data_IF_010004076559
#
_entry.id   IF_010004076559
#
_cell.length_a   1.000
_cell.length_b   1.000
_cell.length_c   1.000
_cell.angle_alpha   90.00
_cell.angle_beta   90.00
_cell.angle_gamma   90.00
#
_symmetry.space_group_name_H-M   'P 1'
#
loop_
_entity.id
_entity.type
_entity.pdbx_description
1 polymer ?
#
# COMPACT_ATOMS: atom_id res chain seq x y z
N UNK A 1 3.73 33.82 12.96
CA UNK A 1 5.12 34.23 12.08
C UNK A 1 5.15 33.24 11.50
N UNK A 2 5.64 33.10 10.06
CA UNK A 2 5.85 31.72 9.56
C UNK A 2 7.34 31.33 9.87
N UNK A 3 7.16 30.32 10.42
CA UNK A 3 9.10 30.05 10.69
C UNK A 3 9.79 29.62 9.49
N UNK A 4 10.54 30.17 9.83
CA UNK A 4 11.62 30.04 8.14
C UNK A 4 12.39 28.91 7.72
N UNK A 5 12.43 28.70 6.83
CA UNK A 5 12.93 27.56 6.12
C UNK A 5 14.30 27.19 6.84
N UNK A 6 14.83 27.77 7.38
CA UNK A 6 16.16 27.82 8.23
C UNK A 6 16.02 26.91 9.74
N UNK A 7 14.42 27.62 10.43
CA UNK A 7 14.53 27.10 11.66
C UNK A 7 13.80 26.03 11.20
N UNK A 8 13.06 25.35 10.40
CA UNK A 8 12.09 24.03 9.76
C UNK A 8 13.42 22.83 10.06
N UNK A 9 14.43 23.54 9.13
CA UNK A 9 15.57 22.16 8.92
C UNK A 9 16.32 22.32 10.00
N UNK A 10 16.71 23.14 10.98
CA UNK A 10 17.11 23.15 12.52
C UNK A 10 16.61 21.85 13.21
N UNK A 11 15.46 21.96 13.24
CA UNK A 11 14.57 21.53 14.03
C UNK A 11 14.22 19.96 13.71
N UNK A 12 14.56 19.70 12.14
CA UNK A 12 14.48 18.68 11.41
C UNK A 12 16.02 18.14 12.09
N UNK A 13 16.59 18.71 11.81
CA UNK A 13 18.04 17.84 12.19
C UNK A 13 18.23 17.36 13.47
N UNK A 14 17.76 18.78 14.76
CA UNK A 14 17.47 18.08 15.97
C UNK A 14 16.55 16.75 16.48
N UNK A 15 15.77 16.69 15.59
CA UNK A 15 14.68 15.11 15.67
C UNK A 15 15.69 14.45 15.05
N UNK A 16 16.12 14.32 14.21
CA UNK A 16 16.89 13.11 13.20
C UNK A 16 18.35 12.90 14.78
N UNK A 17 18.64 13.49 14.79
CA UNK A 17 19.79 13.19 15.88
C UNK A 17 19.33 12.74 17.28
N UNK A 18 17.98 13.26 17.68
CA UNK A 18 17.56 12.63 18.81
C UNK A 18 17.29 11.20 18.48
N UNK A 19 16.01 10.98 17.36
CA UNK A 19 15.92 9.54 17.00
C UNK A 19 16.67 8.78 16.67
N UNK A 20 17.65 9.06 16.43
CA UNK A 20 19.31 7.98 16.13
C UNK A 20 20.06 8.11 17.47
N UNK A 21 19.97 8.64 18.62
CA UNK A 21 20.39 8.51 19.85
C UNK A 21 19.12 7.47 20.59
N UNK A 22 18.11 7.83 20.37
CA UNK A 22 17.26 6.97 21.49
C UNK A 22 17.52 5.35 20.54
N UNK A 23 17.59 5.61 19.27
CA UNK A 23 17.66 3.94 18.60
C UNK A 23 19.04 3.22 19.06
N UNK A 24 19.74 4.12 19.00
CA UNK A 24 21.42 3.87 19.32
C UNK A 24 21.32 2.80 20.67
N UNK A 25 20.95 3.66 21.83
CA UNK A 25 20.89 3.89 22.93
C UNK A 25 19.68 1.78 23.30
N UNK A 26 18.78 1.72 22.39
CA UNK A 26 17.84 0.95 22.64
C UNK A 26 18.53 -0.40 21.75
N UNK A 27 19.23 -0.12 20.35
CA UNK A 27 19.65 -1.55 19.16
C UNK A 27 21.19 -1.88 20.02
N UNK A 28 22.14 -0.73 20.33
CA UNK A 28 23.25 -1.15 20.97
C UNK A 28 23.98 -1.61 19.72
N UNK A 29 24.28 -2.88 19.80
CA UNK A 29 25.89 -3.07 18.52
C UNK A 29 24.70 -3.48 17.24
N UNK A 30 22.86 -4.24 17.35
CA UNK A 30 22.32 -4.32 16.40
C UNK A 30 22.37 -3.25 15.30
N UNK A 31 22.36 -1.22 15.85
CA UNK A 31 22.22 -0.23 15.21
C UNK A 31 22.89 0.10 14.06
N UNK A 32 23.70 -0.73 13.64
CA UNK A 32 24.64 -0.63 12.13
C UNK A 32 24.16 -1.13 11.25
N UNK A 33 23.36 -2.46 11.61
CA UNK A 33 22.40 -3.22 11.04
C UNK A 33 21.10 -2.65 10.38
N UNK A 34 20.46 -2.01 11.02
CA UNK A 34 19.29 -1.37 11.56
C UNK A 34 19.30 -0.23 10.36
N UNK A 35 20.65 0.86 10.96
CA UNK A 35 20.80 2.14 10.23
C UNK A 35 20.68 1.78 8.27
N UNK A 36 21.29 0.57 8.09
CA UNK A 36 21.88 0.63 6.99
C UNK A 36 20.77 -0.31 6.10
N UNK A 37 19.90 -0.86 6.66
CA UNK A 37 18.27 -1.27 6.35
C UNK A 37 17.74 -0.29 6.02
N UNK A 38 17.44 0.75 7.08
CA UNK A 38 16.10 2.01 7.10
C UNK A 38 16.82 3.21 5.88
N UNK A 39 18.37 3.17 5.44
CA UNK A 39 18.54 4.19 4.36
C UNK A 39 17.86 3.41 3.33
N UNK A 40 18.58 1.82 2.80
CA UNK A 40 18.18 1.33 1.77
C UNK A 40 16.23 1.46 1.81
N UNK A 41 15.74 1.32 2.58
CA UNK A 41 14.26 1.38 2.70
C UNK A 41 13.58 2.70 2.40
N UNK A 42 14.21 3.66 2.85
CA UNK A 42 14.46 5.38 2.59
C UNK A 42 14.69 5.60 0.80
N UNK A 43 15.78 4.88 0.44
CA UNK A 43 16.08 5.25 -1.09
C UNK A 43 15.14 4.98 -1.92
N UNK A 44 14.35 3.60 -1.70
CA UNK A 44 13.09 2.99 -2.44
C UNK A 44 12.30 3.85 -2.44
N UNK A 45 11.46 4.06 -0.99
CA UNK A 45 10.29 4.64 -0.94
C UNK A 45 10.46 6.65 -1.32
N UNK A 46 11.71 7.10 -1.23
CA UNK A 46 11.83 8.03 -2.33
C UNK A 46 11.87 8.01 -3.76
N UNK A 47 12.58 7.23 -3.96
CA UNK A 47 12.14 6.42 -5.65
C UNK A 47 10.77 6.27 -6.00
N UNK A 48 10.14 5.82 -5.72
CA UNK A 48 8.70 5.65 -5.35
C UNK A 48 7.88 6.32 -5.77
N UNK A 49 8.49 7.72 -4.82
CA UNK A 49 7.19 8.97 -4.58
C UNK A 49 7.82 9.88 -5.83
N UNK A 50 9.34 9.67 -6.52
CA UNK A 50 9.54 10.54 -7.58
C UNK A 50 8.75 10.06 -8.60
N UNK A 51 8.72 8.78 -8.80
CA UNK A 51 8.08 7.40 -9.86
C UNK A 51 6.40 8.01 -10.06
N UNK A 52 5.27 8.13 -8.45
CA UNK A 52 4.57 9.09 -8.25
C UNK A 52 4.35 10.35 -8.82
N UNK A 53 5.34 11.05 -8.77
CA UNK A 53 5.37 12.41 -9.41
C UNK A 53 5.67 12.96 -10.73
N UNK A 54 5.84 11.86 -11.40
CA UNK A 54 5.88 11.72 -12.77
C UNK A 54 4.85 11.75 -13.49
N UNK A 55 4.46 13.07 -14.07
CA UNK A 55 3.20 13.06 -14.70
C UNK A 55 2.64 12.08 -15.94
N UNK A 56 1.67 11.29 -15.84
CA UNK A 56 1.14 10.47 -16.30
C UNK A 56 0.75 10.84 -17.42
N UNK A 57 1.52 10.62 -18.52
CA UNK A 57 1.51 11.42 -19.68
C UNK A 57 1.33 10.57 -20.89
N UNK A 58 -0.46 9.26 -20.33
CA UNK A 58 -0.63 8.66 -21.68
C UNK A 58 -0.03 7.81 -22.46
N UNK A 59 1.37 7.75 -22.13
CA UNK A 59 2.47 6.56 -22.41
C UNK A 59 2.90 5.41 -21.94
N UNK A 60 2.87 5.63 -20.63
CA UNK A 60 3.00 4.25 -20.31
C UNK A 60 1.96 3.25 -20.31
N UNK A 61 2.53 1.75 -20.99
CA UNK A 61 1.58 1.06 -20.78
C UNK A 61 1.29 1.06 -18.70
N UNK A 62 -0.20 0.34 -18.79
CA UNK A 62 -0.99 0.07 -17.38
C UNK A 62 0.22 -1.30 -16.86
N UNK A 63 0.93 -0.61 -15.50
CA UNK A 63 1.65 -1.75 -15.06
C UNK A 63 1.26 -2.84 -14.95
N UNK A 64 1.98 -3.85 -15.43
CA UNK A 64 1.68 -5.55 -14.76
C UNK A 64 1.29 -5.17 -13.38
N UNK A 65 0.68 -6.21 -12.60
CA UNK A 65 0.16 -6.33 -11.14
C UNK A 65 1.76 -6.33 -10.24
N UNK A 66 2.45 -7.35 -10.96
CA UNK A 66 3.89 -7.85 -10.68
C UNK A 66 4.67 -5.99 -10.66
N UNK A 67 4.52 -4.99 -11.35
CA UNK A 67 5.18 -4.25 -11.17
C UNK A 67 4.69 -3.56 -10.29
N UNK A 68 2.95 -3.06 -9.95
CA UNK A 68 2.42 -2.49 -9.11
C UNK A 68 2.57 -3.14 -7.65
N UNK A 69 3.02 -4.42 -7.88
CA UNK A 69 3.09 -4.69 -6.26
C UNK A 69 4.68 -4.64 -5.82
N UNK A 70 5.57 -4.63 -6.64
CA UNK A 70 7.00 -4.23 -6.81
C UNK A 70 7.04 -2.77 -6.22
N UNK A 71 6.60 -1.42 -6.61
CA UNK A 71 6.56 0.03 -6.44
C UNK A 71 5.13 0.20 -4.79
N UNK A 72 4.30 -0.64 -4.28
CA UNK A 72 3.73 -0.33 -3.20
C UNK A 72 4.69 -0.62 -2.55
N UNK A 73 5.89 -2.34 -2.96
CA UNK A 73 6.75 -2.60 -1.64
C UNK A 73 7.51 -1.67 -1.04
N UNK A 74 7.72 -0.82 -2.54
CA UNK A 74 8.93 0.47 -2.13
C UNK A 74 8.16 1.54 -1.20
N UNK A 75 6.91 1.71 -1.29
CA UNK A 75 6.42 3.04 -1.29
C UNK A 75 5.99 2.59 0.29
N UNK A 76 5.73 1.55 0.73
CA UNK A 76 5.60 1.15 2.39
C UNK A 76 6.70 0.41 3.15
N UNK A 77 7.65 0.01 2.20
CA UNK A 77 8.93 -0.47 3.10
C UNK A 77 9.15 0.21 4.45
N UNK A 78 9.25 1.92 4.13
CA UNK A 78 10.00 2.48 5.94
C UNK A 78 9.17 2.15 7.02
N UNK A 79 7.95 1.92 6.84
CA UNK A 79 6.88 1.66 7.89
C UNK A 79 6.74 0.69 8.72
N UNK A 80 7.61 -0.35 8.08
CA UNK A 80 8.10 -2.12 8.53
C UNK A 80 9.27 -1.42 9.43
N UNK A 81 10.01 -0.51 9.41
CA UNK A 81 11.44 -0.57 10.26
C UNK A 81 10.96 -0.21 12.00
N UNK A 82 9.96 -0.19 12.31
CA UNK A 82 9.71 -0.48 13.58
C UNK A 82 9.45 -1.78 14.40
N UNK A 83 8.62 -2.26 13.44
CA UNK A 83 8.50 -3.72 13.46
C UNK A 83 10.07 -4.75 13.57
N UNK A 84 11.35 -4.49 12.47
CA UNK A 84 12.34 -4.84 12.59
C UNK A 84 13.32 -4.21 13.98
N UNK A 85 13.00 -3.07 14.24
CA UNK A 85 13.45 -3.20 15.86
C UNK A 85 13.30 -3.47 16.60
N UNK A 86 12.11 -3.58 16.24
CA UNK A 86 11.00 -4.45 18.15
C UNK A 86 11.60 -6.02 18.19
N UNK A 87 11.85 -6.36 17.07
CA UNK A 87 12.24 -8.12 17.22
C UNK A 87 13.86 -8.36 17.22
N UNK A 88 14.48 -7.37 16.63
CA UNK A 88 16.14 -6.75 17.15
C UNK A 88 16.71 -6.68 18.45
N UNK A 89 15.46 -6.00 19.00
CA UNK A 89 15.70 -5.79 20.19
C UNK A 89 14.70 -6.57 21.63
N UNK A 90 14.33 -7.50 20.73
CA UNK A 90 13.76 -9.32 21.30
C UNK A 90 15.33 -10.09 20.95
N UNK A 91 15.88 -10.29 20.33
CA UNK A 91 17.00 -11.39 20.21
C UNK A 91 16.29 -12.30 19.22
N UNK A 92 15.23 -11.34 17.78
CA UNK A 92 14.94 -12.46 16.94
C UNK A 92 15.90 -12.81 16.14
N UNK A 93 15.74 -14.21 15.63
CA UNK A 93 16.57 -14.44 14.83
C UNK A 93 16.71 -14.01 13.65
N UNK A 94 17.22 -14.33 12.33
CA UNK A 94 17.37 -14.28 11.23
C UNK A 94 16.09 -14.19 10.24
N UNK A 95 15.68 -15.82 10.63
CA UNK A 95 14.22 -16.52 10.03
C UNK A 95 13.39 -15.84 11.03
N UNK A 96 12.86 -15.52 11.83
CA UNK A 96 11.96 -14.58 12.55
C UNK A 96 11.74 -13.47 11.46
N UNK A 97 12.60 -12.49 11.63
CA UNK A 97 12.96 -11.55 10.74
C UNK A 97 12.67 -11.35 9.50
N UNK A 98 13.21 -12.61 8.67
CA UNK A 98 12.94 -12.28 7.70
C UNK A 98 10.89 -12.74 7.36
N UNK A 99 10.63 -14.20 8.44
CA UNK A 99 8.97 -14.34 8.73
C UNK A 99 8.54 -13.00 8.20
N UNK A 100 8.62 -12.63 9.61
CA UNK A 100 7.90 -11.40 9.95
C UNK A 100 7.88 -10.35 8.61
N UNK A 101 8.94 -9.38 8.41
CA UNK A 101 9.02 -8.95 7.41
C UNK A 101 7.94 -9.44 5.73
N UNK A 102 7.74 -11.08 5.73
CA UNK A 102 7.45 -11.01 4.69
C UNK A 102 5.73 -10.79 4.81
N UNK A 103 5.38 -11.48 6.17
CA UNK A 103 4.30 -11.47 6.11
C UNK A 103 3.67 -9.78 6.24
N UNK A 104 4.48 -8.79 6.96
CA UNK A 104 4.27 -7.50 6.97
C UNK A 104 4.23 -6.86 5.49
N UNK A 105 4.56 -7.68 4.81
CA UNK A 105 4.35 -7.36 3.16
C UNK A 105 3.38 -7.01 2.34
N UNK A 106 2.94 -8.36 2.92
CA UNK A 106 1.60 -9.16 2.53
C UNK A 106 0.45 -8.60 3.08
N UNK A 107 0.67 -8.33 4.73
CA UNK A 107 -0.32 -6.88 4.98
C UNK A 107 -1.01 -5.77 4.45
N UNK A 108 0.47 -4.98 4.22
CA UNK A 108 0.50 -3.55 3.65
C UNK A 108 0.30 -3.60 2.12
N UNK A 109 0.58 -4.89 1.46
CA UNK A 109 -0.52 -5.03 -0.13
C UNK A 109 -1.92 -4.91 0.37
N UNK A 110 -2.03 -5.18 1.30
CA UNK A 110 -3.43 -6.24 1.53
C UNK A 110 -4.61 -4.80 1.73
N UNK A 111 -3.77 -4.30 2.86
CA UNK A 111 -4.59 -2.67 3.07
C UNK A 111 -4.44 -1.46 1.94
N UNK A 112 -3.68 -1.53 1.16
CA UNK A 112 -3.39 -0.82 -0.07
C UNK A 112 -3.98 -1.09 -1.26
N UNK A 113 -4.86 -2.30 -1.04
CA UNK A 113 -5.32 -3.16 -2.15
C UNK A 113 -7.05 -2.91 -1.82
N UNK A 114 -6.88 -2.67 -0.40
CA UNK A 114 -8.50 -2.14 0.50
C UNK A 114 -8.40 -1.10 0.41
N UNK A 115 -7.44 -0.33 0.52
CA UNK A 115 -7.88 1.32 0.33
C UNK A 115 -7.91 1.86 -1.15
N UNK A 116 -7.57 1.19 -2.38
CA UNK A 116 -7.70 0.96 -3.32
C UNK A 116 -8.88 0.91 -4.22
N UNK A 117 -9.36 0.18 -3.59
CA UNK A 117 -10.53 -0.46 -3.77
C UNK A 117 -11.74 0.45 -3.41
N UNK A 118 -12.08 1.22 -2.03
CA UNK A 118 -12.95 2.27 -1.37
C UNK A 118 -12.22 3.56 -1.85
N UNK A 119 -11.30 3.65 -2.22
CA UNK A 119 -10.75 5.06 -2.67
C UNK A 119 -11.14 5.32 -4.31
N UNK A 120 -11.72 4.46 -4.98
CA UNK A 120 -11.78 4.83 -6.75
C UNK A 120 -12.12 6.40 -7.11
N UNK A 121 -12.86 7.03 -6.40
CA UNK A 121 -13.40 8.10 -6.71
C UNK A 121 -12.20 9.25 -6.33
N UNK A 122 -11.46 9.30 -5.33
CA UNK A 122 -10.20 9.90 -4.77
C UNK A 122 -9.27 9.65 -5.71
N UNK A 123 -8.77 8.72 -6.20
CA UNK A 123 -7.57 8.41 -6.78
C UNK A 123 -7.84 8.52 -8.34
N UNK A 124 -8.90 8.61 -8.78
CA UNK A 124 -9.54 8.97 -9.97
C UNK A 124 -8.73 10.85 -10.37
N UNK A 125 -8.95 11.34 -9.52
CA UNK A 125 -8.23 12.76 -9.74
C UNK A 125 -7.22 12.85 -9.56
N UNK A 126 -6.32 11.71 -8.91
CA UNK A 126 -4.86 11.99 -8.50
C UNK A 126 -3.74 11.61 -9.71
N UNK A 127 -2.59 12.84 -9.43
CA UNK A 127 -1.67 11.84 -10.41
C UNK A 127 -0.90 11.14 -10.54
N UNK A 128 -1.58 10.04 -9.28
CA UNK A 128 -1.16 8.72 -9.76
C UNK A 128 -2.44 8.30 -9.27
N UNK A 129 -2.95 7.26 -10.18
CA UNK A 129 -3.93 6.49 -10.15
C UNK A 129 -3.46 4.95 -9.48
N UNK A 130 -4.60 4.65 -8.72
CA UNK A 130 -4.98 3.27 -7.97
C UNK A 130 -4.32 2.23 -8.70
N UNK A 131 -4.60 1.08 -8.45
CA UNK A 131 -4.46 -0.11 -8.97
C UNK A 131 -5.95 -0.81 -9.76
N UNK A 132 -6.99 -0.21 -8.83
CA UNK A 132 -8.12 -0.51 -9.18
C UNK A 132 -8.74 0.76 -10.25
N UNK A 133 -8.43 1.89 -10.29
CA UNK A 133 -8.41 2.75 -11.25
C UNK A 133 -8.01 2.74 -12.38
N UNK A 134 -6.09 2.01 -12.37
CA UNK A 134 -5.91 1.65 -13.39
C UNK A 134 -6.51 0.34 -14.12
N UNK A 135 -6.48 -0.54 -13.25
CA UNK A 135 -7.08 -2.16 -13.78
C UNK A 135 -8.73 -1.36 -14.69
N UNK A 136 -9.55 -0.99 -13.87
CA UNK A 136 -11.03 -0.09 -15.01
C UNK A 136 -10.60 0.68 -16.00
N UNK A 137 -9.64 1.44 -15.74
CA UNK A 137 -9.75 2.19 -17.10
C UNK A 137 -8.94 1.30 -18.30
N UNK A 138 -8.21 -0.05 -18.01
CA UNK A 138 -7.93 -0.54 -19.17
C UNK A 138 -8.72 -1.40 -19.76
N UNK A 139 -9.74 -2.32 -18.73
CA UNK A 139 -11.13 -3.11 -19.08
C UNK A 139 -12.06 -2.09 -19.51
N UNK A 140 -12.25 -0.72 -19.32
CA UNK A 140 -12.88 -0.23 -20.34
C UNK A 140 -12.32 0.20 -21.96
N UNK A 141 -11.02 -0.29 -21.98
CA UNK A 141 -10.19 0.16 -23.63
C UNK A 141 -10.85 1.27 -24.46
N UNK A 142 -10.64 2.42 -23.59
CA UNK A 142 -11.29 3.68 -24.64
C UNK A 142 -10.76 3.22 -25.87
N UNK A 143 -11.08 3.47 -27.17
CA UNK A 143 -10.93 3.08 -28.33
C UNK A 143 -9.87 4.09 -28.27
N UNK A 144 -9.88 4.63 -29.92
CA UNK A 144 -8.72 6.29 -30.29
C UNK A 144 -9.67 7.68 -30.06
N UNK A 145 -10.72 7.27 -29.60
CA UNK A 145 -11.61 8.39 -29.06
C UNK A 145 -11.51 9.13 -27.95
N UNK A 146 -10.79 8.32 -26.73
CA UNK A 146 -10.87 8.38 -25.80
C UNK A 146 -12.26 8.46 -24.59
N UNK A 147 -11.66 8.52 -23.30
CA UNK A 147 -12.86 8.60 -22.08
C UNK A 147 -13.72 9.44 -22.63
N UNK A 148 -15.58 9.21 -22.92
CA UNK A 148 -16.04 10.43 -22.80
C UNK A 148 -16.28 11.05 -21.24
N UNK A 149 -16.03 12.53 -21.55
CA UNK A 149 -15.92 13.44 -20.07
C UNK A 149 -16.82 13.24 -19.18
N UNK A 150 -18.02 12.39 -19.36
CA UNK A 150 -19.23 11.92 -18.33
C UNK A 150 -19.24 10.75 -17.89
N UNK A 151 -17.87 9.99 -18.56
CA UNK A 151 -17.53 8.73 -17.43
C UNK A 151 -16.26 9.09 -16.78
N UNK A 152 -15.83 10.47 -16.71
CA UNK A 152 -14.66 11.12 -15.51
C UNK A 152 -15.44 11.25 -14.50
N UNK A 153 -16.32 11.77 -14.48
CA UNK A 153 -17.83 12.09 -13.46
C UNK A 153 -17.94 10.58 -12.22
N UNK A 154 -17.12 11.43 -11.09
CA UNK A 154 -16.46 10.10 -10.16
C UNK A 154 -17.62 8.92 -9.64
N UNK A 155 -18.99 9.41 -9.60
CA UNK A 155 -19.77 8.25 -9.53
C UNK A 155 -19.98 7.00 -10.58
N UNK A 156 -19.88 7.80 -12.00
CA UNK A 156 -20.61 7.08 -13.02
C UNK A 156 -19.14 6.06 -13.37
N UNK A 157 -18.06 6.73 -13.06
CA UNK A 157 -16.80 5.95 -13.18
C UNK A 157 -16.43 4.53 -12.11
N UNK A 158 -17.08 5.24 -10.48
CA UNK A 158 -17.00 3.72 -9.52
C UNK A 158 -18.27 2.76 -10.04
N UNK A 159 -19.52 3.50 -10.44
CA UNK A 159 -20.69 2.28 -11.10
C UNK A 159 -19.83 1.49 -12.07
N UNK A 160 -18.90 2.30 -13.34
CA UNK A 160 -18.37 0.98 -14.06
C UNK A 160 -17.59 0.08 -14.00
N UNK A 161 -16.21 0.64 -12.72
CA UNK A 161 -15.29 -0.01 -12.20
C UNK A 161 -15.92 -1.31 -10.85
N UNK A 162 -16.94 -1.06 -11.28
CA UNK A 162 -17.91 -2.00 -9.78
C UNK A 162 -18.40 -3.02 -11.27
N UNK A 163 -19.37 -2.68 -12.10
CA UNK A 163 -19.77 -3.89 -13.22
C UNK A 163 -18.87 -4.71 -14.02
N UNK A 164 -17.49 -4.04 -14.36
CA UNK A 164 -16.58 -4.79 -14.57
C UNK A 164 -16.04 -5.24 -13.87
N UNK A 165 -16.00 -4.92 -12.81
CA UNK A 165 -15.43 -5.79 -11.94
C UNK A 165 -13.91 -5.69 -10.89
N UNK A 166 -13.87 -4.40 -11.83
CA UNK A 166 -12.03 -4.20 -11.37
C UNK A 166 -11.97 -4.00 -9.88
N UNK A 167 -12.96 -3.41 -9.14
CA UNK A 167 -13.24 -3.39 -7.85
C UNK A 167 -13.58 -4.40 -6.90
N UNK A 168 -14.29 -5.53 -7.59
CA UNK A 168 -13.64 -7.32 -6.63
C UNK A 168 -13.27 -7.69 -7.08
N UNK A 169 -12.07 -7.69 -8.36
CA UNK A 169 -11.00 -8.19 -8.52
C UNK A 169 -9.65 -7.74 -7.43
N UNK A 170 -9.65 -6.37 -7.73
CA UNK A 170 -8.71 -5.47 -6.35
C UNK A 170 -8.90 -6.51 -4.76
N UNK A 171 -10.70 -6.34 -4.79
CA UNK A 171 -10.90 -7.19 -3.49
C UNK A 171 -10.00 -8.39 -3.20
N UNK A 172 -10.45 -9.01 -4.07
CA UNK A 172 -10.02 -10.37 -4.11
C UNK A 172 -8.41 -10.71 -3.69
N UNK A 173 -8.02 -9.95 -4.24
CA UNK A 173 -6.38 -9.65 -4.22
C UNK A 173 -5.98 -8.90 -2.70
N UNK A 174 -6.83 -8.09 -2.34
CA UNK A 174 -6.24 -8.00 -0.64
C UNK A 174 -7.03 -8.90 -0.12
N UNK A 175 -7.69 -9.91 -0.19
CA UNK A 175 -8.36 -11.23 0.89
C UNK A 175 -6.58 -11.82 0.80
N UNK A 176 -6.16 -12.68 -0.91
CA UNK A 176 -5.38 -13.46 -0.85
C UNK A 176 -4.05 -12.77 0.03
N UNK A 177 -3.67 -11.50 -0.02
CA UNK A 177 -2.37 -10.60 0.91
C UNK A 177 -2.41 -11.28 2.48
N UNK A 178 -4.02 -10.53 2.98
CA UNK A 178 -4.18 -11.01 3.99
C UNK A 178 -4.15 -12.94 4.41
N UNK A 179 -4.78 -13.60 3.60
CA UNK A 179 -4.38 -14.78 3.56
C UNK A 179 -2.65 -15.48 3.95
N UNK A 180 -1.84 -14.64 2.53
CA UNK A 180 -0.83 -15.01 2.80
C UNK A 180 0.23 -14.39 3.49
N UNK A 181 -0.05 -13.08 4.85
CA UNK A 181 0.57 -12.81 5.26
C UNK A 181 0.27 -13.52 6.65
N UNK A 182 -1.33 -14.50 7.09
CA UNK A 182 -1.72 -15.46 8.20
C UNK A 182 -0.62 -16.47 7.97
N UNK A 183 -0.83 -16.85 6.93
CA UNK A 183 -0.02 -18.22 6.23
C UNK A 183 1.30 -18.34 6.66
N UNK A 184 2.06 -16.98 6.50
CA UNK A 184 3.38 -16.60 6.14
C UNK A 184 3.70 -16.15 8.05
N UNK A 185 2.90 -15.72 8.78
CA UNK A 185 3.22 -15.79 10.27
C UNK A 185 3.18 -17.21 10.57
N UNK A 186 2.24 -17.58 10.52
CA UNK A 186 1.78 -19.07 11.42
C UNK A 186 1.50 -19.03 12.70
N UNK A 187 2.24 -20.04 13.48
CA UNK A 187 2.39 -19.89 14.82
C UNK A 187 3.61 -19.38 15.87
N UNK A 188 4.08 -18.43 14.74
CA UNK A 188 5.09 -17.72 15.09
C UNK A 188 4.88 -16.64 15.85
N UNK A 189 3.20 -15.96 14.78
CA UNK A 189 2.94 -14.79 15.26
C UNK A 189 1.37 -15.19 15.36
N UNK A 190 0.74 -15.80 16.59
CA UNK A 190 -0.55 -16.24 16.36
C UNK A 190 -1.99 -14.87 16.52
N UNK A 191 -1.34 -13.86 17.46
CA UNK A 191 -1.88 -12.52 17.51
C UNK A 191 -2.10 -11.91 16.18
N UNK A 192 -0.97 -12.11 15.33
CA UNK A 192 -1.17 -11.29 13.81
C UNK A 192 -1.78 -12.07 13.10
N UNK A 193 -1.59 -13.60 13.22
CA UNK A 193 -2.60 -14.17 12.53
C UNK A 193 -4.17 -13.70 12.97
N UNK A 194 -4.73 -14.21 14.08
CA UNK A 194 -5.66 -13.44 14.23
C UNK A 194 -6.60 -11.79 13.61
N UNK A 195 -4.80 -11.01 13.75
CA UNK A 195 -5.31 -9.81 13.14
C UNK A 195 -5.76 -9.72 11.62
N UNK A 196 -5.15 -10.81 10.72
CA UNK A 196 -5.44 -11.32 9.28
C UNK A 196 -6.56 -11.45 9.03
N UNK A 197 -7.13 -12.35 9.92
CA UNK A 197 -8.50 -13.08 9.51
C UNK A 197 -9.40 -12.21 9.63
N UNK A 198 -8.80 -11.20 10.50
CA UNK A 198 -10.37 -9.86 10.84
C UNK A 198 -10.44 -9.54 9.56
N UNK A 199 -9.02 -8.50 9.05
CA UNK A 199 -9.25 -8.01 7.68
C UNK A 199 -9.49 -8.65 7.00
N UNK A 200 -9.04 -10.37 6.39
CA UNK A 200 -9.40 -10.91 5.09
C UNK A 200 -11.32 -11.38 5.56
N UNK A 201 -11.86 -11.37 6.84
CA UNK A 201 -13.08 -11.41 7.02
C UNK A 201 -13.80 -9.64 6.79
N UNK A 202 -13.29 -8.54 6.92
CA UNK A 202 -13.41 -7.47 6.62
C UNK A 202 -13.62 -7.26 5.22
N UNK A 203 -12.42 -7.74 4.27
CA UNK A 203 -12.36 -7.07 3.50
C UNK A 203 -13.38 -8.29 2.36
N UNK A 204 -13.91 -9.49 2.67
CA UNK A 204 -14.84 -10.31 1.84
C UNK A 204 -15.86 -10.03 2.56
N UNK A 205 -16.29 -9.43 3.54
CA UNK A 205 -17.68 -9.06 3.49
C UNK A 205 -18.59 -7.71 2.75
N UNK A 206 -17.17 -6.39 3.02
CA UNK A 206 -17.56 -5.76 1.83
C UNK A 206 -17.69 -6.31 0.23
N UNK A 207 -17.01 -6.90 -0.36
CA UNK A 207 -16.87 -7.50 -1.27
C UNK A 207 -18.32 -8.34 -1.13
N UNK A 208 -19.06 -9.02 -0.91
CA UNK A 208 -20.03 -9.66 -0.63
C UNK A 208 -21.21 -8.82 -0.82
N UNK A 209 -21.40 -7.52 0.33
CA UNK A 209 -22.22 -6.18 0.06
C UNK A 209 -22.24 -5.71 -0.93
N UNK A 210 -21.18 -5.52 -1.96
CA UNK A 210 -21.39 -4.57 -2.75
C UNK A 210 -22.02 -5.89 -3.88
N UNK A 211 -21.80 -7.03 -4.48
CA UNK A 211 -22.05 -7.78 -5.19
C UNK A 211 -23.55 -8.16 -4.74
N UNK A 212 -24.08 -8.13 -3.95
CA UNK A 212 -25.71 -7.66 -3.66
C UNK A 212 -26.05 -5.98 -3.87
N UNK A 213 -25.38 -5.43 -3.41
CA UNK A 213 -25.65 -3.81 -4.90
C UNK A 213 -25.76 -3.83 -5.71
N UNK A 214 -24.61 -4.48 -6.61
CA UNK A 214 -24.72 -3.91 -8.27
C UNK A 214 -25.67 -4.81 -8.88
N UNK A 215 -26.85 -5.36 -8.70
CA UNK A 215 -27.93 -5.64 -9.69
C UNK A 215 -28.45 -4.92 -9.03
N UNK A 216 -28.60 -4.65 -7.90
CA UNK A 216 -30.04 -4.12 -7.49
C UNK A 216 -29.59 -2.27 -8.32
N UNK A 217 -28.70 -1.59 -8.79
CA UNK A 217 -28.02 -0.58 -9.49
C UNK A 217 -28.98 -0.60 -10.92
N UNK A 218 -28.94 -1.56 -11.79
CA UNK A 218 -28.73 -2.23 -12.59
C UNK A 218 -30.56 -1.98 -13.26
N UNK A 219 -32.13 -1.86 -12.46
CA UNK A 219 -32.98 -1.93 -12.14
C UNK A 219 -33.25 -1.09 -12.31
N UNK A 220 -32.86 0.05 -12.13
CA UNK A 220 -33.85 1.60 -12.10
C UNK A 220 -33.57 2.73 -13.26
#
# INVERSE_FOLDING_TARGET
MPASLSSAHRLHAALLDLIEARYAEALGAEIHRFRRKLVELHARHAMSVAVDGAPWRGRLKTPSFEDYVEHARARHGPYGAPVDAVLLLAGASDEVLRLAKASWHNWALGVQLYDDAVDVEEDLGSSAPSWTVLRALTDMRWGSGGAPTALLESDAFYEAALERGAVFETLRRAEWFFRQSALTAGDRFPTWVALQDACLGQTRKLREDLQVLVPAMGGA
#
